data_IF_945030164831
#
_entry.id   IF_945030164831
#
_cell.length_a   1.000
_cell.length_b   1.000
_cell.length_c   1.000
_cell.angle_alpha   90.00
_cell.angle_beta   90.00
_cell.angle_gamma   90.00
#
_symmetry.space_group_name_H-M   'P 1'
#
loop_
_entity.id
_entity.type
_entity.pdbx_description
1 polymer ?
#
# COMPACT_ATOMS: atom_id res chain seq x y z
N UNK A 1 11.71 20.38 4.79
CA UNK A 1 11.49 19.36 3.34
C UNK A 1 10.96 18.49 3.81
N UNK A 2 9.81 17.80 2.64
CA UNK A 2 9.26 16.61 2.74
C UNK A 2 10.45 15.51 3.00
N UNK A 3 9.93 14.39 3.96
CA UNK A 3 11.14 13.54 4.07
C UNK A 3 11.04 12.34 2.69
N UNK A 4 9.98 12.73 1.33
CA UNK A 4 10.47 11.95 0.18
C UNK A 4 9.33 12.89 -0.69
N UNK A 5 9.66 12.57 -1.76
CA UNK A 5 9.28 13.61 -2.92
C UNK A 5 8.09 12.16 -3.56
N UNK A 6 8.69 11.10 -3.86
CA UNK A 6 8.25 9.63 -4.89
C UNK A 6 7.68 8.86 -4.14
N UNK A 7 6.18 8.39 -4.53
CA UNK A 7 5.61 7.10 -3.76
C UNK A 7 5.56 6.01 -4.88
N UNK A 8 6.04 4.71 -4.90
CA UNK A 8 6.06 3.62 -5.45
C UNK A 8 5.01 2.87 -5.05
N UNK A 9 3.87 2.17 -6.15
CA UNK A 9 2.74 1.62 -5.73
C UNK A 9 3.21 0.26 -6.75
N UNK A 10 3.44 -0.65 -6.45
CA UNK A 10 3.76 -2.01 -6.87
C UNK A 10 1.84 -2.95 -7.28
N UNK A 11 1.68 -2.61 -8.47
CA UNK A 11 0.33 -3.13 -9.03
C UNK A 11 0.79 -3.83 -10.15
N UNK A 12 1.71 -5.23 -9.92
CA UNK A 12 2.30 -5.83 -11.08
C UNK A 12 1.56 -7.35 -10.83
N UNK A 13 1.17 -7.29 -9.96
CA UNK A 13 0.74 -9.19 -9.61
C UNK A 13 -0.37 -9.24 -10.51
N UNK A 14 -0.98 -10.76 -10.48
CA UNK A 14 -1.22 -11.14 -11.01
C UNK A 14 -2.77 -11.29 -10.69
N UNK A 15 -3.26 -11.20 -9.08
CA UNK A 15 -4.80 -10.73 -8.72
C UNK A 15 -5.21 -12.21 -8.41
N UNK A 16 -4.47 -13.25 -8.32
CA UNK A 16 -5.16 -14.71 -9.03
C UNK A 16 -6.04 -14.93 -7.78
N UNK A 17 -6.33 -14.31 -6.37
CA UNK A 17 -7.38 -14.52 -5.35
C UNK A 17 -8.91 -14.08 -5.87
N UNK A 18 -8.89 -13.38 -7.15
CA UNK A 18 -10.19 -12.55 -7.63
C UNK A 18 -10.57 -13.21 -8.92
N UNK A 19 -9.79 -14.20 -9.73
CA UNK A 19 -10.19 -14.70 -10.55
C UNK A 19 -11.47 -15.15 -10.90
N UNK A 20 -12.43 -15.33 -11.64
CA UNK A 20 -12.23 -14.78 -13.01
C UNK A 20 -12.19 -13.29 -13.30
N UNK A 21 -12.69 -12.47 -12.44
CA UNK A 21 -12.43 -10.92 -12.78
C UNK A 21 -10.92 -9.92 -13.23
N UNK A 22 -10.16 -10.88 -12.36
CA UNK A 22 -9.13 -10.45 -12.84
C UNK A 22 -7.72 -10.71 -13.85
N UNK A 23 -8.66 -11.69 -14.85
CA UNK A 23 -8.45 -12.17 -15.93
C UNK A 23 -8.70 -10.96 -17.14
N UNK A 24 -9.13 -9.72 -16.24
CA UNK A 24 -9.02 -8.63 -17.74
C UNK A 24 -9.14 -7.37 -16.83
N UNK A 25 -9.57 -7.09 -15.35
CA UNK A 25 -9.65 -6.19 -14.62
C UNK A 25 -8.10 -6.37 -13.95
N UNK A 26 -7.38 -5.38 -13.59
CA UNK A 26 -6.64 -5.48 -12.70
C UNK A 26 -7.43 -5.18 -11.37
N UNK A 27 -6.64 -5.85 -10.41
CA UNK A 27 -7.35 -5.96 -8.93
C UNK A 27 -7.39 -4.64 -7.87
N UNK A 28 -6.41 -3.76 -8.58
CA UNK A 28 -5.98 -2.39 -7.76
C UNK A 28 -6.99 -1.63 -8.32
N UNK A 29 -8.09 -1.73 -9.49
CA UNK A 29 -8.69 -1.36 -10.27
C UNK A 29 -10.53 -1.43 -9.87
N UNK A 30 -10.33 -2.90 -8.66
CA UNK A 30 -11.83 -2.98 -8.00
C UNK A 30 -12.27 -2.06 -6.98
N UNK A 31 -13.41 -1.58 -7.13
CA UNK A 31 -13.95 -0.34 -6.20
C UNK A 31 -14.70 -0.87 -5.08
N UNK A 32 -13.77 -0.12 -3.94
CA UNK A 32 -14.36 0.17 -2.34
C UNK A 32 -14.99 1.12 -2.51
N UNK A 33 -16.48 0.74 -2.89
CA UNK A 33 -17.80 1.69 -3.26
C UNK A 33 -17.66 1.96 -4.52
N UNK A 34 -17.06 3.09 -4.98
CA UNK A 34 -16.60 3.74 -6.08
C UNK A 34 -15.41 4.02 -6.47
N UNK A 35 -14.41 4.06 -5.44
CA UNK A 35 -13.01 4.50 -5.92
C UNK A 35 -12.22 3.02 -5.57
N UNK A 36 -11.57 3.34 -6.33
CA UNK A 36 -10.23 2.13 -6.75
C UNK A 36 -9.10 1.91 -5.24
N UNK A 37 -8.77 1.03 -4.70
CA UNK A 37 -7.57 1.28 -3.67
C UNK A 37 -6.13 1.56 -3.93
N UNK A 38 -5.92 1.98 -5.47
CA UNK A 38 -4.84 2.39 -6.11
C UNK A 38 -5.00 3.84 -6.32
N UNK A 39 -6.01 4.91 -6.23
CA UNK A 39 -6.31 6.16 -5.92
C UNK A 39 -6.32 5.96 -4.36
N UNK A 40 -7.27 5.35 -3.61
CA UNK A 40 -6.79 5.87 -2.24
C UNK A 40 -5.60 5.59 -1.65
N UNK A 41 -4.63 4.87 -1.92
CA UNK A 41 -3.18 5.32 -1.42
C UNK A 41 -2.36 6.11 -2.08
N UNK A 42 -2.59 6.57 -3.92
CA UNK A 42 -2.65 7.75 -4.08
C UNK A 42 -2.99 8.87 -3.64
N UNK A 43 -3.92 9.13 -3.02
CA UNK A 43 -4.60 9.99 -2.00
C UNK A 43 -3.54 10.24 -0.73
N UNK A 44 -3.19 9.10 -0.26
CA UNK A 44 -2.40 9.23 1.22
C UNK A 44 -1.49 9.66 1.10
N UNK A 45 -0.69 9.37 -0.74
CA UNK A 45 0.53 9.69 -0.47
C UNK A 45 0.72 10.69 -0.87
N UNK A 46 -0.26 11.84 -1.83
CA UNK A 46 -0.24 13.35 -2.07
C UNK A 46 -0.74 13.44 -0.70
N UNK A 47 -1.30 13.92 0.24
CA UNK A 47 -1.89 14.35 1.43
C UNK A 47 -0.39 14.08 2.47
N UNK A 48 0.32 13.42 2.45
CA UNK A 48 1.79 13.07 2.84
C UNK A 48 3.08 14.07 2.58
N UNK A 49 2.39 14.32 1.32
CA UNK A 49 3.24 15.54 0.74
C UNK A 49 4.48 14.89 -0.70
N UNK A 50 4.02 13.41 -0.92
CA UNK A 50 4.19 12.99 -2.32
C UNK A 50 4.29 13.67 -3.76
N UNK A 51 5.15 13.82 -4.16
CA UNK A 51 4.61 14.66 -5.66
C UNK A 51 4.28 13.88 -7.06
N UNK A 52 5.28 12.45 -6.73
CA UNK A 52 5.39 11.60 -8.37
C UNK A 52 5.21 10.50 -7.51
N UNK A 53 4.58 9.70 -8.20
CA UNK A 53 3.93 8.44 -7.97
C UNK A 53 4.57 7.78 -9.13
N UNK A 54 5.17 6.67 -9.04
CA UNK A 54 5.67 5.36 -9.54
C UNK A 54 5.14 4.29 -9.53
N UNK A 55 4.24 3.62 -10.82
CA UNK A 55 3.40 2.97 -10.61
C UNK A 55 4.25 1.30 -11.09
N UNK A 56 4.55 0.48 -10.76
CA UNK A 56 5.08 -0.52 -11.04
C UNK A 56 4.00 -1.40 -11.77
N UNK A 57 3.82 -1.80 -12.84
CA UNK A 57 3.16 -2.15 -13.28
C UNK A 57 3.51 -3.34 -13.99
N UNK A 58 2.50 -4.37 -14.89
CA UNK A 58 3.02 -5.53 -15.53
C UNK A 58 2.76 -5.72 -17.03
N UNK A 59 3.43 -6.21 -18.37
CA UNK A 59 2.59 -6.40 -19.38
C UNK A 59 1.50 -6.54 -19.24
N UNK A 60 -0.12 -5.95 -19.75
CA UNK A 60 -1.01 -6.19 -20.08
C UNK A 60 -1.83 -5.56 -19.34
N UNK A 61 -0.93 -5.43 -17.74
CA UNK A 61 -2.05 -4.10 -17.04
C UNK A 61 -1.88 -2.81 -17.31
N UNK A 62 -2.09 -2.01 -18.36
CA UNK A 62 -2.20 -0.64 -19.09
C UNK A 62 -2.91 0.44 -18.28
N UNK A 63 -4.03 -0.36 -18.02
CA UNK A 63 -5.60 0.05 -17.34
C UNK A 63 -5.24 1.11 -16.24
N UNK A 64 -4.23 0.28 -15.16
CA UNK A 64 -3.88 0.93 -13.86
C UNK A 64 -3.31 2.34 -14.25
N UNK A 65 -2.29 2.32 -15.28
CA UNK A 65 -1.60 3.25 -15.40
C UNK A 65 -2.47 4.84 -15.89
N UNK A 66 -3.81 4.34 -16.78
CA UNK A 66 -4.56 4.90 -17.61
C UNK A 66 -5.31 4.96 -16.75
N UNK A 67 -6.11 4.89 -15.76
CA UNK A 67 -6.90 4.98 -14.25
C UNK A 67 -6.09 6.57 -14.27
N UNK A 68 -5.11 7.03 -14.09
CA UNK A 68 -4.16 8.33 -13.63
C UNK A 68 -4.02 9.28 -14.48
N UNK A 69 -4.86 9.47 -16.18
CA UNK A 69 -4.72 9.98 -16.59
C UNK A 69 -5.77 10.86 -16.92
N UNK A 70 -6.10 11.86 -17.92
CA UNK A 70 -7.15 13.16 -18.13
C UNK A 70 -7.88 11.83 -18.92
N UNK A 71 -8.65 12.30 -19.30
CA UNK A 71 -10.12 11.81 -20.14
C UNK A 71 -10.98 12.56 -20.79
N UNK A 72 -10.22 13.62 -21.68
CA UNK A 72 -11.07 14.64 -22.37
C UNK A 72 -12.60 14.46 -23.16
N UNK A 73 -12.39 13.12 -23.75
CA UNK A 73 -13.84 12.64 -23.95
C UNK A 73 -15.13 12.30 -23.20
N UNK A 74 -14.62 11.57 -21.82
CA UNK A 74 -15.35 11.77 -20.79
C UNK A 74 -15.68 12.67 -19.87
N UNK A 75 -14.68 13.45 -19.75
CA UNK A 75 -14.93 14.77 -19.60
C UNK A 75 -15.53 15.71 -20.20
N UNK A 76 -15.65 15.94 -21.41
CA UNK A 76 -16.13 17.18 -22.07
C UNK A 76 -17.99 16.20 -22.16
N UNK A 77 -18.21 15.37 -22.25
CA UNK A 77 -19.33 14.60 -22.24
C UNK A 77 -20.17 14.40 -21.15
N UNK A 78 -19.57 14.58 -19.69
CA UNK A 78 -19.86 14.92 -18.38
C UNK A 78 -20.03 16.19 -18.50
N UNK A 79 -19.36 17.36 -18.79
CA UNK A 79 -18.95 18.72 -18.86
C UNK A 79 -20.60 19.24 -19.41
N UNK A 80 -21.05 18.71 -20.46
CA UNK A 80 -22.09 19.20 -21.49
C UNK A 80 -23.50 18.38 -20.94
N UNK A 81 -23.28 17.45 -20.09
CA UNK A 81 -24.08 17.39 -19.35
C UNK A 81 -24.65 17.89 -18.18
N UNK A 82 -23.74 18.87 -17.46
CA UNK A 82 -23.78 19.21 -16.54
C UNK A 82 -24.10 18.22 -15.02
N UNK A 83 -22.86 17.31 -15.42
CA UNK A 83 -22.81 16.15 -14.21
C UNK A 83 -21.43 16.62 -13.58
N UNK A 84 -21.31 17.65 -12.76
CA UNK A 84 -20.24 17.86 -12.34
C UNK A 84 -19.49 17.20 -11.20
N UNK A 85 -20.26 16.85 -10.10
CA UNK A 85 -19.48 15.62 -8.98
C UNK A 85 -19.00 14.29 -10.21
N UNK A 86 -20.27 14.12 -10.87
CA UNK A 86 -18.96 13.06 -11.52
C UNK A 86 -17.94 13.46 -12.12
N UNK A 87 -17.95 14.50 -13.02
CA UNK A 87 -16.51 15.34 -13.84
C UNK A 87 -15.45 14.99 -12.57
N UNK A 88 -15.72 16.15 -11.22
CA UNK A 88 -14.70 16.07 -10.30
C UNK A 88 -14.39 14.76 -9.97
N UNK A 89 -15.16 13.49 -9.58
CA UNK A 89 -14.36 12.24 -9.61
C UNK A 89 -13.69 11.84 -10.44
N UNK A 90 -13.81 12.05 -11.68
CA UNK A 90 -13.12 11.42 -12.92
C UNK A 90 -11.69 12.58 -12.80
N UNK A 91 -11.47 13.72 -12.62
CA UNK A 91 -10.84 14.26 -12.84
C UNK A 91 -9.71 14.27 -11.47
N UNK A 92 -10.07 13.36 -10.17
CA UNK A 92 -9.25 13.46 -9.03
C UNK A 92 -7.71 12.52 -9.03
N UNK A 93 -8.09 11.47 -9.67
CA UNK A 93 -6.66 10.46 -9.82
C UNK A 93 -5.51 11.57 -10.49
N UNK A 94 -6.06 12.15 -11.95
CA UNK A 94 -4.93 12.73 -12.98
C UNK A 94 -4.29 14.29 -12.38
N UNK A 95 -5.10 14.73 -11.17
CA UNK A 95 -4.62 15.73 -10.18
C UNK A 95 -4.09 15.63 -9.12
N UNK A 96 -3.58 14.01 -8.84
CA UNK A 96 -3.43 14.16 -7.25
C UNK A 96 -1.95 14.36 -7.17
N UNK A 97 -1.25 13.50 -8.26
CA UNK A 97 0.31 13.41 -8.55
C UNK A 97 0.67 12.98 -9.69
N UNK A 98 1.74 13.91 -10.11
CA UNK A 98 2.59 13.32 -11.43
C UNK A 98 3.05 11.35 -11.44
N UNK A 99 2.37 11.10 -12.76
CA UNK A 99 2.32 9.49 -12.40
C UNK A 99 3.67 9.12 -13.73
N UNK A 100 4.14 8.76 -12.89
CA UNK A 100 5.16 7.29 -14.12
C UNK A 100 4.88 5.85 -13.64
N UNK A 101 5.67 5.33 -14.28
CA UNK A 101 5.70 3.80 -14.59
C UNK A 101 7.29 3.15 -14.59
N UNK A 102 6.82 1.84 -14.13
CA UNK A 102 8.02 1.07 -14.03
C UNK A 102 7.30 -0.37 -14.53
N UNK A 103 8.16 -0.94 -15.49
CA UNK A 103 7.79 -2.49 -15.76
C UNK A 103 8.52 -3.40 -15.05
N UNK A 104 7.35 -4.47 -14.38
CA UNK A 104 7.78 -5.59 -13.77
C UNK A 104 7.37 -6.63 -14.81
N UNK A 105 8.80 -7.28 -15.64
CA UNK A 105 8.59 -8.70 -17.00
C UNK A 105 7.70 -9.91 -16.46
N UNK A 106 8.12 -9.84 -14.54
CA UNK A 106 8.07 -11.14 -14.63
C UNK A 106 7.77 -11.12 -13.23
N UNK A 107 6.65 -11.62 -12.61
CA UNK A 107 6.25 -11.82 -11.30
C UNK A 107 7.13 -12.66 -10.30
N UNK A 108 8.18 -11.77 -10.11
CA UNK A 108 9.72 -12.46 -9.02
C UNK A 108 9.56 -12.06 -7.68
N UNK A 109 8.30 -11.11 -7.29
CA UNK A 109 7.97 -10.98 -5.66
C UNK A 109 8.09 -9.36 -5.78
N UNK A 110 7.30 -9.44 -4.50
CA UNK A 110 7.52 -6.88 -4.12
C UNK A 110 8.65 -7.05 -4.01
N UNK A 111 9.89 -7.25 -3.55
CA UNK A 111 11.23 -6.93 -3.75
C UNK A 111 11.57 -6.02 -5.26
N UNK A 112 11.45 -7.81 -5.86
CA UNK A 112 11.83 -7.06 -6.99
C UNK A 112 10.77 -5.91 -8.06
N UNK A 113 9.35 -6.15 -7.72
CA UNK A 113 8.94 -5.16 -7.57
C UNK A 113 9.12 -3.74 -7.91
N UNK A 114 9.59 -3.37 -6.70
CA UNK A 114 10.16 -2.04 -5.70
C UNK A 114 11.22 -1.93 -6.86
N UNK A 115 12.56 -2.44 -6.82
CA UNK A 115 13.95 -2.48 -7.11
C UNK A 115 13.07 -1.97 -9.11
N UNK A 116 12.14 -2.66 -9.53
CA UNK A 116 12.08 -2.15 -11.18
C UNK A 116 12.19 -0.63 -10.92
N UNK A 117 11.54 -0.05 -10.30
CA UNK A 117 11.66 1.47 -9.90
C UNK A 117 12.89 2.43 -9.71
N UNK A 118 13.73 2.02 -9.69
CA UNK A 118 14.68 2.29 -9.21
C UNK A 118 15.18 3.39 -10.25
N UNK A 119 15.05 2.95 -11.36
CA UNK A 119 15.25 4.08 -12.60
C UNK A 119 14.82 5.23 -13.06
N UNK A 120 12.98 5.43 -12.10
CA UNK A 120 12.16 6.44 -12.35
C UNK A 120 12.84 7.37 -10.94
N UNK A 121 13.65 7.67 -10.32
CA UNK A 121 14.07 8.25 -8.86
C UNK A 121 15.56 8.89 -9.15
N UNK A 122 14.96 10.15 -9.06
CA UNK A 122 16.67 11.35 -9.46
C UNK A 122 17.23 11.23 -7.69
N UNK A 123 18.23 11.83 -7.84
CA UNK A 123 19.13 12.41 -6.76
C UNK A 123 18.59 12.91 -5.43
N UNK A 124 17.59 13.57 -5.63
CA UNK A 124 16.64 14.61 -4.53
C UNK A 124 15.47 12.89 -3.62
N UNK A 125 15.09 12.07 -4.32
CA UNK A 125 15.07 10.95 -3.89
C UNK A 125 16.10 10.01 -2.95
N UNK A 126 16.02 11.05 -1.69
CA UNK A 126 16.79 10.56 -0.57
C UNK A 126 16.14 9.17 0.38
N UNK A 127 15.01 9.02 0.22
CA UNK A 127 13.84 8.13 0.38
C UNK A 127 13.31 8.29 -0.80
N UNK A 128 12.43 6.61 -0.27
CA UNK A 128 11.13 6.70 -1.36
C UNK A 128 9.85 5.82 -0.35
N UNK A 129 8.68 6.60 -0.71
CA UNK A 129 7.35 5.94 -0.22
C UNK A 129 7.48 4.50 -0.67
N UNK A 130 6.87 3.52 0.13
CA UNK A 130 6.10 2.10 -0.96
C UNK A 130 4.59 2.55 -0.50
N UNK A 131 3.74 1.73 -1.16
CA UNK A 131 2.30 1.66 -0.39
C UNK A 131 2.04 0.72 -1.63
N UNK A 132 1.00 -0.62 -0.66
CA UNK A 132 0.48 -1.40 -1.75
C UNK A 132 -0.68 -0.93 -1.41
N UNK A 133 -1.30 -1.43 -3.03
CA UNK A 133 -2.28 -0.44 -3.17
C UNK A 133 -3.76 -1.51 -2.87
N UNK A 134 -3.62 -2.39 -1.85
CA UNK A 134 -4.39 -3.88 -1.66
C UNK A 134 -4.59 -4.18 -0.27
N UNK A 135 -3.56 -2.71 0.78
CA UNK A 135 -3.71 -2.89 1.88
C UNK A 135 -4.32 -0.99 2.26
N UNK A 136 -5.32 -0.73 3.32
CA UNK A 136 -5.72 0.44 3.58
C UNK A 136 -5.27 0.90 5.03
N UNK A 137 -4.55 1.40 5.31
CA UNK A 137 -4.31 1.97 6.70
C UNK A 137 -5.47 3.06 6.99
N UNK A 138 -5.90 2.88 7.89
CA UNK A 138 -6.86 4.04 8.47
C UNK A 138 -7.50 4.46 9.87
N UNK A 139 -7.73 5.82 9.80
CA UNK A 139 -6.86 7.09 9.23
C UNK A 139 -6.15 7.41 8.46
N UNK A 140 -6.02 7.96 7.12
CA UNK A 140 -4.69 8.01 6.74
C UNK A 140 -3.96 9.29 7.93
N UNK A 141 -2.74 9.47 7.55
CA UNK A 141 -1.20 10.36 7.84
C UNK A 141 -0.79 9.30 8.80
N UNK A 142 -0.52 7.85 9.23
CA UNK A 142 0.63 7.14 8.83
C UNK A 142 2.04 7.28 8.16
N UNK A 143 1.88 7.72 6.92
CA UNK A 143 3.44 8.45 6.22
C UNK A 143 4.04 9.63 7.18
N UNK A 144 2.93 10.14 7.34
CA UNK A 144 3.30 11.92 7.82
C UNK A 144 4.20 11.57 9.31
N UNK A 145 3.40 10.61 10.42
CA UNK A 145 4.07 9.77 10.96
C UNK A 145 5.34 9.23 11.12
N UNK A 146 5.52 8.44 10.02
CA UNK A 146 6.81 7.94 9.85
C UNK A 146 7.55 8.51 9.19
N UNK A 147 7.60 9.94 8.78
CA UNK A 147 8.31 10.91 8.09
C UNK A 147 9.34 11.29 8.89
N UNK A 148 8.38 11.66 10.14
CA UNK A 148 8.94 12.38 11.40
C UNK A 148 9.25 11.52 12.16
N UNK A 149 9.29 10.24 12.29
CA UNK A 149 10.10 9.49 13.07
C UNK A 149 11.85 8.88 11.98
N UNK A 150 11.62 9.47 10.50
CA UNK A 150 12.91 9.27 9.82
C UNK A 150 13.32 10.43 10.14
N UNK A 151 13.08 11.17 10.29
CA UNK A 151 13.51 12.99 10.16
C UNK A 151 14.57 12.80 11.74
N UNK A 152 14.24 11.97 12.88
CA UNK A 152 14.58 12.02 14.02
C UNK A 152 15.85 10.80 14.18
N UNK A 153 15.15 9.79 13.64
CA UNK A 153 16.50 8.47 13.41
C UNK A 153 16.46 8.00 12.45
N UNK A 154 16.57 8.72 11.48
CA UNK A 154 17.39 8.32 10.14
C UNK A 154 17.03 7.22 9.54
N UNK A 155 17.76 6.43 8.26
CA UNK A 155 16.90 5.22 7.92
C UNK A 155 15.90 4.88 7.40
N UNK A 156 15.29 3.59 7.79
CA UNK A 156 14.25 3.15 6.92
C UNK A 156 13.03 3.37 7.85
N UNK A 157 11.80 3.34 7.97
CA UNK A 157 10.78 3.39 8.68
C UNK A 157 9.11 2.21 8.18
N UNK A 158 8.89 1.49 8.48
CA UNK A 158 7.29 1.17 8.22
C UNK A 158 6.61 1.08 9.33
N UNK A 159 5.22 0.79 8.54
CA UNK A 159 3.94 0.81 9.41
C UNK A 159 3.86 -0.79 10.25
N UNK A 160 3.51 -0.99 11.13
CA UNK A 160 3.24 -1.68 12.06
C UNK A 160 1.68 -1.95 12.62
N UNK A 161 1.27 -3.10 12.66
CA UNK A 161 -0.03 -3.66 13.48
C UNK A 161 0.51 -4.72 14.13
N UNK A 162 -0.26 -4.23 15.25
CA UNK A 162 -0.36 -5.63 16.75
C UNK A 162 -1.61 -6.22 16.78
N UNK A 163 -1.54 -7.40 16.03
CA UNK A 163 -2.68 -8.54 15.27
C UNK A 163 -2.18 -9.77 15.98
N UNK A 164 -3.47 -10.60 16.42
CA UNK A 164 -3.55 -11.52 17.25
C UNK A 164 -2.74 -12.43 16.44
N UNK A 165 -1.44 -13.46 17.44
CA UNK A 165 -0.45 -14.17 17.03
C UNK A 165 -0.57 -15.03 16.30
N UNK A 166 -2.15 -15.89 15.79
CA UNK A 166 -2.80 -16.90 14.90
C UNK A 166 -3.18 -16.35 13.82
N UNK A 167 -3.07 -15.08 13.89
CA UNK A 167 -3.07 -14.32 12.41
C UNK A 167 -1.86 -14.04 11.90
N UNK A 168 -0.82 -14.27 12.34
CA UNK A 168 0.49 -13.82 12.18
C UNK A 168 1.41 -14.39 10.70
N UNK A 169 1.10 -15.53 10.76
CA UNK A 169 2.11 -16.62 9.38
C UNK A 169 1.42 -15.61 7.90
N UNK A 170 0.50 -14.94 8.09
CA UNK A 170 0.54 -13.75 7.22
C UNK A 170 1.21 -12.85 6.58
N UNK A 171 2.35 -12.62 6.98
CA UNK A 171 2.51 -10.66 7.26
C UNK A 171 4.15 -11.24 7.49
N UNK A 172 4.92 -10.05 7.21
CA UNK A 172 6.39 -9.58 8.02
C UNK A 172 6.51 -9.38 9.16
N UNK A 173 7.11 -9.95 9.98
CA UNK A 173 6.83 -10.02 11.66
C UNK A 173 8.12 -9.15 11.99
N UNK A 174 7.97 -8.19 12.78
CA UNK A 174 9.49 -7.35 13.27
C UNK A 174 9.53 -8.34 14.56
N UNK A 175 10.61 -7.74 14.71
CA UNK A 175 11.62 -7.84 16.27
C UNK A 175 12.27 -6.84 16.29
N UNK A 176 11.82 -6.43 18.00
CA UNK A 176 11.38 -5.11 18.21
C UNK A 176 11.98 -4.76 19.70
N UNK A 177 12.58 -3.51 19.76
CA UNK A 177 13.07 -2.69 20.60
C UNK A 177 12.12 -1.52 21.44
N UNK A 178 11.89 -1.22 22.74
CA UNK A 178 11.03 -0.27 22.82
C UNK A 178 11.96 1.11 22.65
N UNK A 179 11.24 2.16 22.68
CA UNK A 179 12.20 3.46 22.29
C UNK A 179 11.59 4.26 23.27
N UNK A 180 11.83 5.42 23.51
CA UNK A 180 11.10 6.57 24.27
C UNK A 180 9.84 7.16 24.02
N UNK A 181 8.82 6.31 22.88
CA UNK A 181 7.95 6.88 22.16
C UNK A 181 7.04 5.45 22.11
N UNK A 182 6.07 5.66 22.71
CA UNK A 182 5.38 4.62 22.63
C UNK A 182 4.58 3.62 21.55
N UNK A 183 4.60 3.98 20.49
CA UNK A 183 4.11 3.70 19.35
C UNK A 183 5.43 3.94 18.16
N UNK A 184 6.28 3.72 18.67
CA UNK A 184 7.56 3.63 17.99
C UNK A 184 8.49 2.81 18.43
N UNK A 185 8.52 1.59 17.56
CA UNK A 185 9.85 1.12 18.04
C UNK A 185 10.99 0.75 17.03
N UNK A 186 12.11 0.40 17.51
CA UNK A 186 13.59 -0.02 16.87
C UNK A 186 13.28 -1.54 16.25
N UNK A 187 13.31 -1.71 15.19
CA UNK A 187 13.46 -2.95 14.65
C UNK A 187 15.01 -3.47 14.62
N UNK A 188 15.13 -4.75 15.09
CA UNK A 188 16.23 -5.46 14.85
C UNK A 188 16.35 -6.43 14.19
N UNK A 189 15.46 -7.03 14.11
CA UNK A 189 14.93 -8.36 12.91
C UNK A 189 13.89 -8.10 12.15
N UNK A 190 13.53 -9.09 11.14
CA UNK A 190 12.27 -8.67 10.34
C UNK A 190 12.22 -10.01 9.75
N UNK A 191 11.02 -11.14 9.86
CA UNK A 191 10.90 -12.23 9.22
C UNK A 191 9.38 -12.33 8.67
N UNK A 192 9.74 -12.79 6.91
CA UNK A 192 8.91 -12.89 6.21
C UNK A 192 7.74 -14.49 6.21
N UNK A 193 6.70 -14.11 6.87
CA UNK A 193 5.69 -14.95 7.17
C UNK A 193 6.17 -16.49 7.95
N UNK A 194 6.33 -16.07 9.33
CA UNK A 194 6.91 -16.94 9.99
C UNK A 194 5.89 -18.12 10.38
N UNK A 195 5.80 -19.04 10.80
CA UNK A 195 4.79 -19.88 11.65
C UNK A 195 5.16 -18.91 13.12
N UNK A 196 3.27 -18.71 13.58
CA UNK A 196 2.74 -18.20 14.62
C UNK A 196 3.89 -18.71 16.17
N UNK A 197 4.41 -19.97 16.20
CA UNK A 197 5.23 -20.57 17.52
C UNK A 197 6.39 -20.13 17.27
N UNK A 198 7.09 -19.30 15.96
CA UNK A 198 8.58 -18.52 15.71
C UNK A 198 8.69 -17.32 15.46
N UNK A 199 7.40 -16.90 15.73
CA UNK A 199 7.11 -15.62 15.24
C UNK A 199 7.97 -14.63 16.49
N UNK A 200 8.52 -13.59 15.88
CA UNK A 200 9.53 -13.12 17.32
C UNK A 200 8.48 -11.81 18.03
N UNK A 201 7.39 -11.77 17.35
CA UNK A 201 6.47 -10.19 18.26
C UNK A 201 5.22 -11.07 17.93
N UNK A 202 3.94 -9.97 17.84
CA UNK A 202 2.63 -9.46 17.61
C UNK A 202 3.03 -8.39 16.46
N UNK A 203 3.79 -7.81 15.99
CA UNK A 203 4.12 -6.61 15.45
C UNK A 203 4.09 -7.10 13.77
N UNK A 204 3.10 -7.16 13.14
CA UNK A 204 2.92 -7.27 11.67
C UNK A 204 2.93 -6.06 11.10
N UNK A 205 3.79 -6.30 9.55
CA UNK A 205 4.08 -5.20 8.94
C UNK A 205 3.05 -4.68 7.99
N UNK A 206 2.36 -3.63 7.85
CA UNK A 206 1.55 -3.07 7.25
C UNK A 206 1.85 -2.85 5.21
N UNK A 207 1.39 -2.40 4.76
CA UNK A 207 1.82 -2.19 3.35
C UNK A 207 2.09 -0.67 2.74
N UNK A 208 3.11 -0.50 4.27
CA UNK A 208 3.40 1.14 4.30
C UNK A 208 5.19 1.43 4.55
N UNK A 209 5.77 1.73 3.90
CA UNK A 209 7.03 1.68 3.68
C UNK A 209 7.96 2.81 3.64
N UNK A 210 8.42 3.72 4.38
CA UNK A 210 9.20 4.54 4.06
C UNK A 210 10.74 4.27 3.87
N UNK A 211 11.32 4.02 3.00
CA UNK A 211 12.69 3.29 2.79
C UNK A 211 13.29 4.20 2.62
N UNK A 212 14.99 4.09 2.91
CA UNK A 212 16.19 4.26 2.44
C UNK A 212 16.30 4.09 1.13
N UNK A 213 17.22 5.04 0.40
CA UNK A 213 18.01 4.39 -1.08
C UNK A 213 18.28 3.00 -0.61
N UNK A 214 19.20 2.84 0.22
CA UNK A 214 19.72 1.51 0.46
C UNK A 214 19.60 0.31 0.19
N UNK A 215 17.77 -0.02 0.45
CA UNK A 215 17.01 -0.47 0.35
C UNK A 215 17.20 -1.08 -1.62
N UNK A 216 17.59 -0.60 -2.20
CA UNK A 216 18.22 -1.05 -3.88
C UNK A 216 19.36 -1.78 -4.06
N UNK A 217 20.60 -1.38 -3.50
CA UNK A 217 21.58 -2.21 -3.27
C UNK A 217 21.41 -3.57 -2.48
N UNK A 218 20.83 -3.58 -1.44
CA UNK A 218 20.44 -5.14 -0.94
C UNK A 218 19.28 -5.44 -1.82
N UNK A 219 18.29 -5.34 -2.57
CA UNK A 219 17.51 -5.92 -3.38
C UNK A 219 18.27 -6.44 -4.65
N UNK A 220 19.53 -6.21 -4.91
CA UNK A 220 20.31 -6.97 -5.53
C UNK A 220 21.07 -8.19 -5.54
N UNK A 221 21.10 -7.71 -3.88
CA UNK A 221 22.08 -9.29 -2.76
C UNK A 221 21.02 -10.20 -2.50
N UNK A 222 19.87 -9.91 -2.39
CA UNK A 222 19.39 -11.42 -1.95
C UNK A 222 19.25 -12.09 -2.66
N UNK A 223 18.18 -13.46 -2.36
CA UNK A 223 17.97 -14.65 -3.05
C UNK A 223 16.79 -14.85 -2.84
N UNK A 224 15.80 -15.83 -3.38
CA UNK A 224 14.14 -15.89 -3.31
C UNK A 224 14.50 -16.61 -2.00
N UNK A 225 13.57 -16.00 -1.20
CA UNK A 225 12.57 -16.12 0.06
C UNK A 225 11.30 -16.86 0.25
N UNK A 226 10.64 -16.67 0.60
CA UNK A 226 8.93 -17.56 1.01
C UNK A 226 8.77 -17.47 -0.42
N UNK A 227 7.85 -18.79 -0.45
CA UNK A 227 7.09 -18.92 -1.75
C UNK A 227 8.46 -18.97 -3.29
N UNK A 228 9.59 -18.96 -3.23
CA UNK A 228 10.54 -18.54 -4.01
C UNK A 228 10.60 -17.26 -4.53
N UNK A 229 10.19 -16.37 -4.16
CA UNK A 229 10.36 -14.65 -4.55
C UNK A 229 10.83 -13.88 -3.44
N UNK A 230 11.37 -12.92 -4.45
CA UNK A 230 12.50 -11.95 -3.84
C UNK A 230 11.64 -10.70 -2.59
N UNK A 231 11.46 -11.18 -1.73
CA UNK A 231 10.54 -10.22 -0.72
C UNK A 231 11.28 -8.67 -0.28
N UNK A 232 10.63 -8.17 -0.39
CA UNK A 232 11.03 -6.58 0.08
C UNK A 232 11.09 -6.91 1.72
N UNK A 233 10.59 -7.84 2.30
CA UNK A 233 11.27 -7.90 3.88
C UNK A 233 12.87 -8.88 4.32
N UNK A 234 13.00 -8.92 3.24
CA UNK A 234 14.12 -10.14 3.22
C UNK A 234 15.40 -9.27 2.74
N UNK A 235 15.39 -8.12 1.80
CA UNK A 235 15.91 -6.55 1.78
C UNK A 235 15.88 -6.14 3.00
N UNK A 236 15.29 -5.52 3.86
CA UNK A 236 15.04 -5.23 5.15
C UNK A 236 16.06 -5.60 6.06
N UNK A 237 15.67 -6.91 5.88
CA UNK A 237 16.25 -8.23 6.68
C UNK A 237 18.07 -8.04 6.57
N UNK A 238 18.48 -7.98 5.47
CA UNK A 238 19.44 -8.13 5.41
C UNK A 238 20.28 -6.28 5.70
N UNK A 239 19.28 -5.36 5.64
CA UNK A 239 20.11 -3.99 5.49
C UNK A 239 19.73 -4.03 7.97
N UNK A 240 18.98 -4.35 8.51
CA UNK A 240 19.15 -4.29 9.67
C UNK A 240 20.35 -5.07 10.05
N UNK A 241 20.82 -6.44 9.35
CA UNK A 241 22.21 -7.24 10.08
C UNK A 241 23.10 -6.71 9.76
N UNK A 242 23.20 -5.76 8.89
CA UNK A 242 24.54 -4.47 8.43
C UNK A 242 24.58 -2.82 8.86
N UNK A 243 23.53 -2.71 10.42
CA UNK A 243 23.29 -2.23 11.05
C UNK A 243 22.85 -0.77 10.71
N UNK A 244 21.53 -0.78 9.57
CA UNK A 244 21.23 -0.28 9.25
C UNK A 244 19.83 0.58 9.77
N UNK A 245 19.34 1.56 10.39
CA UNK A 245 18.38 1.81 11.44
C UNK A 245 17.46 1.69 10.71
N UNK A 246 16.32 0.56 11.31
CA UNK A 246 15.14 0.43 10.94
C UNK A 246 14.03 0.83 11.95
N UNK A 247 13.21 1.54 12.36
CA UNK A 247 12.11 1.65 12.88
C UNK A 247 10.26 1.33 12.32
N UNK A 248 9.77 0.74 13.36
CA UNK A 248 8.09 0.92 13.09
C UNK A 248 7.83 1.80 13.89
N UNK A 249 6.37 2.35 13.21
CA UNK A 249 5.50 3.11 13.84
C UNK A 249 4.11 2.25 13.95
N UNK A 250 3.50 2.03 15.02
CA UNK A 250 2.99 1.31 15.24
C UNK A 250 1.44 1.41 15.30
N UNK A 251 0.37 1.53 14.31
CA UNK A 251 -0.93 2.03 14.00
C UNK A 251 -1.64 1.76 14.51
N UNK A 252 -2.67 2.26 15.52
CA UNK A 252 -3.87 1.81 16.69
C UNK A 252 -5.07 1.97 15.94
N UNK A 253 -5.08 2.73 14.33
CA UNK A 253 -6.39 2.54 13.84
C UNK A 253 -6.54 1.43 13.10
N UNK A 254 -7.75 1.45 12.05
CA UNK A 254 -8.12 0.47 11.10
C UNK A 254 -7.45 -0.21 10.05
N UNK A 255 -7.26 -1.31 9.64
CA UNK A 255 -6.85 -1.92 8.47
C UNK A 255 -7.95 -2.51 8.02
N UNK A 256 -7.63 -2.21 6.07
CA UNK A 256 -8.43 -3.20 5.43
C UNK A 256 -7.70 -3.89 4.36
N UNK A 257 -7.71 -4.84 4.70
CA UNK A 257 -6.48 -6.14 3.20
C UNK A 257 -7.77 -6.40 2.23
N UNK A 258 -7.72 -5.63 1.01
CA UNK A 258 -7.80 -5.29 -0.32
C UNK A 258 -7.77 -6.72 -1.13
N UNK A 259 -6.27 -7.08 -0.97
CA UNK A 259 -6.16 -8.48 -1.67
C UNK A 259 -6.49 -9.92 -1.45
N UNK A 260 -7.31 -10.04 -0.86
CA UNK A 260 -8.42 -10.93 -0.69
C UNK A 260 -9.96 -10.87 -0.96
N UNK A 261 -10.97 -11.85 -1.40
CA UNK A 261 -12.18 -11.60 -1.48
C UNK A 261 -13.34 -11.27 -0.05
N UNK A 262 -12.45 -11.49 0.91
CA UNK A 262 -13.41 -11.76 2.01
C UNK A 262 -12.72 -10.45 2.97
N UNK A 263 -11.88 -9.59 2.83
CA UNK A 263 -11.13 -8.31 3.43
C UNK A 263 -11.57 -7.26 2.66
N UNK A 264 -11.53 -7.56 1.25
CA UNK A 264 -12.54 -6.61 0.52
C UNK A 264 -14.07 -6.20 0.36
N UNK A 265 -14.45 -7.17 1.09
CA UNK A 265 -16.18 -7.24 0.88
C UNK A 265 -16.58 -6.43 2.40
N UNK A 266 -15.46 -6.71 3.30
CA UNK A 266 -15.44 -6.02 4.85
C UNK A 266 -14.69 -4.45 4.52
N UNK A 267 -14.38 -4.68 3.92
CA UNK A 267 -13.81 -2.84 3.06
C UNK A 267 -14.89 -1.88 2.16
N UNK A 268 -15.55 -2.39 1.46
CA UNK A 268 -16.55 -1.94 0.52
C UNK A 268 -17.96 -2.16 1.68
N UNK A 269 -18.06 -3.16 2.24
CA UNK A 269 -19.47 -2.42 3.47
C UNK A 269 -19.13 -1.64 4.66
N UNK A 270 -18.06 -1.27 4.97
CA UNK A 270 -17.45 -0.11 6.12
C UNK A 270 -17.53 0.76 5.68
N UNK A 271 -16.80 1.20 4.37
CA UNK A 271 -17.17 1.78 3.65
C UNK A 271 -18.29 2.68 2.84
N UNK A 272 -19.33 1.65 2.84
CA UNK A 272 -20.73 1.98 2.27
C UNK A 272 -21.65 2.27 3.15
N UNK A 273 -21.76 1.95 4.56
CA UNK A 273 -22.29 2.43 6.03
C UNK A 273 -21.71 3.81 6.10
N UNK A 274 -20.33 4.11 5.78
CA UNK A 274 -20.24 5.48 6.23
C UNK A 274 -20.89 6.44 4.65
N UNK A 275 -20.96 5.71 3.86
CA UNK A 275 -21.51 6.80 2.70
C UNK A 275 -23.14 7.47 3.12
N UNK A 276 -22.81 9.09 2.73
CA UNK A 276 -23.87 9.91 3.58
C UNK A 276 -25.33 9.36 2.56
N UNK A 277 -25.32 9.12 1.25
CA UNK A 277 -25.94 8.69 0.43
C UNK A 277 -26.79 7.53 0.84
N UNK A 278 -26.70 6.26 1.48
CA UNK A 278 -26.73 4.88 1.30
C UNK A 278 -26.60 4.29 2.52
N UNK A 279 -25.76 4.48 3.31
CA UNK A 279 -25.10 4.28 4.62
C UNK A 279 -26.30 3.57 5.64
N UNK A 280 -27.15 4.29 5.59
CA UNK A 280 -28.05 4.30 6.69
C UNK A 280 -29.78 3.20 5.78
N UNK A 281 -29.72 3.07 4.63
CA UNK A 281 -30.65 2.17 4.52
C UNK A 281 -29.58 1.09 3.93
N UNK A 282 -28.54 0.62 3.84
CA UNK A 282 -28.01 0.03 3.57
C UNK A 282 -27.55 -1.01 5.05
N UNK A 283 -27.14 -0.13 5.98
CA UNK A 283 -27.24 -0.71 7.23
C UNK A 283 -28.69 -1.31 8.15
N UNK A 284 -29.97 -0.48 7.42
CA UNK A 284 -31.27 -1.30 8.09
C UNK A 284 -31.56 -2.87 7.14
N UNK A 285 -30.85 -2.58 5.91
CA UNK A 285 -31.25 -3.98 4.53
C UNK A 285 -30.14 -5.13 5.95
N UNK A 286 -29.09 -5.01 6.46
CA UNK A 286 -28.22 -5.62 6.64
C UNK A 286 -28.81 -6.32 8.11
N UNK A 287 -29.17 -5.50 9.00
CA UNK A 287 -29.48 -6.23 10.06
C UNK A 287 -30.64 -6.84 9.79
N UNK A 288 -31.58 -6.98 9.12
CA UNK A 288 -32.73 -7.48 9.05
C UNK A 288 -32.34 -9.08 8.07
N UNK A 289 -31.32 -9.05 6.74
CA UNK A 289 -30.61 -10.01 6.32
C UNK A 289 -29.63 -11.30 7.76
N UNK A 290 -29.32 -10.53 8.81
CA UNK A 290 -28.79 -10.85 9.83
C UNK A 290 -29.29 -11.88 10.48
N UNK A 291 -30.80 -10.82 11.01
CA UNK A 291 -31.73 -11.89 12.07
C UNK A 291 -32.66 -12.58 11.65
N UNK A 292 -32.29 -12.72 10.52
CA UNK A 292 -33.55 -13.74 9.42
C UNK A 292 -32.67 -14.96 9.02
N UNK A 293 -31.09 -15.29 9.39
CA UNK A 293 -30.16 -16.20 8.93
C UNK A 293 -29.84 -17.16 10.59
#
# INVERSE_FOLDING_TARGET
MSAFQTAIVPAAGLGTRFLPTTKAVPKELLPVVDTPGIELVATEAAEAGAKKLVIVTSPGKDAVAEYFRPQPELEQTLEARGKTELLDKVRRAPNLLTVETAIQDKALGLGHAVGCAEGNLTGEDEAVAVLLPDDLVLPTGVLGRMAAVRERFGGTVLCAFDIPREQISAYGVFDVRETGDDDVKQVVGMVEKPKAEDAPSTFAAAGRYLLDRAIFDALKRITPGAGGELQLTDAIALLINEGHPVHVVVHRGGRHDLGNPGGFLKAAVDFALEHPDYGAELGEWLRERLDNS
#
